data_IF_232610408669
#
_entry.id   IF_232610408669
#
_cell.length_a   1.000
_cell.length_b   1.000
_cell.length_c   1.000
_cell.angle_alpha   90.00
_cell.angle_beta   90.00
_cell.angle_gamma   90.00
#
_symmetry.space_group_name_H-M   'P 1'
#
loop_
_entity.id
_entity.type
_entity.pdbx_description
1 polymer ?
#
# COMPACT_ATOMS: atom_id res chain seq x y z
N UNK A 1 21.57 -20.96 14.68
CA UNK A 1 20.53 -20.61 13.78
C UNK A 1 19.67 -19.22 14.01
N UNK A 2 20.15 -18.55 13.84
CA UNK A 2 19.76 -17.32 14.26
C UNK A 2 19.18 -15.99 13.02
N UNK A 3 18.11 -15.38 12.79
CA UNK A 3 18.27 -14.65 11.31
C UNK A 3 17.27 -15.32 10.12
N UNK A 4 16.88 -16.70 9.91
CA UNK A 4 16.47 -17.33 9.09
C UNK A 4 15.04 -17.44 9.22
N UNK A 5 14.01 -16.87 8.37
CA UNK A 5 12.28 -17.63 8.73
C UNK A 5 12.76 -18.98 8.59
N UNK A 6 11.86 -20.05 9.68
CA UNK A 6 11.50 -21.39 9.24
C UNK A 6 10.23 -21.57 8.47
N UNK A 7 10.47 -22.79 7.89
CA UNK A 7 9.28 -23.25 6.63
C UNK A 7 7.98 -22.69 6.61
N UNK A 8 7.45 -22.48 8.22
CA UNK A 8 6.08 -22.33 8.56
C UNK A 8 6.30 -20.75 8.79
N UNK A 9 6.87 -20.07 8.66
CA UNK A 9 7.13 -18.99 8.99
C UNK A 9 7.49 -18.23 7.62
N UNK A 10 7.57 -18.65 6.72
CA UNK A 10 8.24 -18.11 5.35
C UNK A 10 6.94 -18.45 4.17
N UNK A 11 5.92 -19.57 4.81
CA UNK A 11 4.64 -19.49 4.21
C UNK A 11 3.77 -19.01 4.62
N UNK A 12 3.76 -18.67 5.77
CA UNK A 12 3.08 -17.30 6.86
C UNK A 12 3.14 -15.66 6.39
N UNK A 13 4.36 -15.56 5.55
CA UNK A 13 4.80 -14.69 5.24
C UNK A 13 4.18 -13.97 4.01
N UNK A 14 4.63 -15.28 2.85
CA UNK A 14 4.40 -15.51 1.65
C UNK A 14 2.13 -15.34 1.35
N UNK A 15 1.88 -15.74 2.18
CA UNK A 15 0.14 -15.92 2.46
C UNK A 15 -0.09 -14.48 2.80
N UNK A 16 0.62 -13.57 3.70
CA UNK A 16 0.20 -12.00 3.99
C UNK A 16 0.58 -11.32 2.77
N UNK A 17 1.53 -11.40 2.21
CA UNK A 17 1.99 -11.07 0.70
C UNK A 17 0.76 -10.50 -0.07
N UNK A 18 0.35 -12.20 -0.44
CA UNK A 18 -0.33 -12.58 -1.53
C UNK A 18 -1.96 -11.54 -1.00
N UNK A 19 -2.34 -11.75 -0.03
CA UNK A 19 -3.30 -10.89 0.80
C UNK A 19 -3.45 -9.80 0.53
N UNK A 20 -2.15 -9.12 0.86
CA UNK A 20 -1.64 -7.49 0.60
C UNK A 20 -2.44 -7.61 -0.69
N UNK A 21 -1.70 -7.80 -1.91
CA UNK A 21 -1.77 -7.61 -2.89
C UNK A 21 -3.19 -7.86 -3.45
N UNK A 22 -3.98 -9.06 -3.38
CA UNK A 22 -5.62 -9.27 -3.23
C UNK A 22 -6.34 -7.96 -2.55
N UNK A 23 -5.68 -7.95 -1.77
CA UNK A 23 -6.38 -6.48 -0.49
C UNK A 23 -6.43 -5.21 -1.52
N UNK A 24 -4.95 -4.57 -2.14
CA UNK A 24 -4.92 -3.68 -2.74
C UNK A 24 -5.49 -3.56 -4.27
N UNK A 25 -5.50 -4.39 -4.58
CA UNK A 25 -5.74 -5.06 -6.37
C UNK A 25 -6.90 -3.55 -6.55
N UNK A 26 -8.34 -3.72 -5.80
CA UNK A 26 -8.86 -2.83 -6.44
C UNK A 26 -9.12 -1.18 -5.96
N UNK A 27 -7.82 -0.64 -5.13
CA UNK A 27 -7.71 0.44 -4.69
C UNK A 27 -6.77 0.59 -5.81
N UNK A 28 -5.67 0.29 -6.18
CA UNK A 28 -5.13 0.09 -7.81
C UNK A 28 -5.27 0.50 -8.59
N UNK A 29 -6.65 -0.48 -9.21
CA UNK A 29 -7.56 0.11 -9.73
C UNK A 29 -8.27 1.25 -10.20
N UNK A 30 -8.86 1.63 -8.39
CA UNK A 30 -9.19 2.90 -8.78
C UNK A 30 -8.27 4.07 -9.04
N UNK A 31 -7.37 3.93 -8.14
CA UNK A 31 -6.25 4.87 -8.16
C UNK A 31 -6.01 5.19 -9.69
N UNK A 32 -6.15 4.30 -10.28
CA UNK A 32 -5.03 4.17 -12.06
C UNK A 32 -6.29 5.02 -12.56
N UNK A 33 -7.74 4.29 -12.67
CA UNK A 33 -9.27 5.01 -13.39
C UNK A 33 -9.26 6.59 -12.86
N UNK A 34 -9.05 6.80 -12.06
CA UNK A 34 -9.50 8.56 -10.94
C UNK A 34 -8.11 8.91 -11.44
N UNK A 35 -6.66 8.80 -11.68
CA UNK A 35 -5.49 9.66 -12.05
C UNK A 35 -6.06 10.00 -13.95
N UNK A 36 -6.41 9.19 -14.60
CA UNK A 36 -6.44 8.91 -16.03
C UNK A 36 -7.74 10.30 -15.87
N UNK A 37 -8.80 9.69 -15.52
CA UNK A 37 -9.71 10.28 -15.32
C UNK A 37 -9.52 12.64 -15.34
N UNK A 38 -9.20 12.09 -14.02
CA UNK A 38 -8.45 13.63 -13.44
C UNK A 38 -7.81 14.04 -14.55
N UNK A 39 -7.02 14.03 -15.21
CA UNK A 39 -6.01 14.33 -16.62
C UNK A 39 -6.55 14.00 -17.66
N UNK A 40 -7.70 13.93 -17.81
CA UNK A 40 -8.43 14.08 -19.26
C UNK A 40 -9.72 14.95 -18.82
N UNK A 41 -9.95 15.71 -17.95
CA UNK A 41 -10.75 16.64 -16.95
C UNK A 41 -10.15 17.54 -17.53
N UNK A 42 -8.97 18.02 -16.80
CA UNK A 42 -7.55 19.32 -17.92
C UNK A 42 -7.78 19.76 -19.24
N UNK A 43 -7.78 18.84 -20.05
CA UNK A 43 -8.02 19.05 -21.43
C UNK A 43 -9.49 19.40 -21.92
N UNK A 44 -10.56 19.70 -20.96
CA UNK A 44 -11.81 19.99 -21.40
C UNK A 44 -11.75 21.97 -21.01
N UNK A 45 -12.79 21.80 -22.22
CA UNK A 45 -13.17 23.41 -21.85
C UNK A 45 -14.39 23.57 -21.37
N UNK A 46 -15.38 22.51 -20.73
CA UNK A 46 -16.35 22.94 -19.82
C UNK A 46 -16.17 22.32 -18.34
N UNK A 47 -14.70 22.04 -18.18
CA UNK A 47 -14.49 21.88 -16.45
C UNK A 47 -14.69 22.46 -15.67
N UNK A 48 -15.56 22.60 -14.70
CA UNK A 48 -15.46 23.19 -13.10
C UNK A 48 -14.43 22.76 -12.13
N UNK A 49 -13.43 23.61 -11.56
CA UNK A 49 -13.02 23.27 -10.55
C UNK A 49 -13.75 22.44 -9.10
N UNK A 50 -14.59 22.43 -9.15
CA UNK A 50 -15.57 21.73 -8.00
C UNK A 50 -15.30 20.14 -8.43
N UNK A 51 -15.81 19.52 -9.63
CA UNK A 51 -15.48 18.59 -10.18
C UNK A 51 -14.24 18.14 -10.49
N UNK A 52 -13.11 18.83 -10.75
CA UNK A 52 -11.43 18.86 -10.34
C UNK A 52 -11.33 17.89 -8.86
N UNK A 53 -11.76 19.08 -8.15
CA UNK A 53 -11.73 18.63 -6.20
C UNK A 53 -12.21 17.71 -6.21
N UNK A 54 -13.25 17.00 -6.65
CA UNK A 54 -13.57 15.70 -5.93
C UNK A 54 -12.90 14.62 -6.52
N UNK A 55 -12.50 14.88 -7.88
CA UNK A 55 -11.72 13.56 -8.44
C UNK A 55 -10.56 13.55 -8.02
N UNK A 56 -10.07 14.13 -7.72
CA UNK A 56 -8.42 14.54 -6.63
C UNK A 56 -8.84 13.42 -5.25
N UNK A 57 -9.99 14.20 -4.54
CA UNK A 57 -10.72 13.96 -3.05
C UNK A 57 -10.91 11.98 -3.59
N UNK A 58 -11.14 11.14 -4.68
CA UNK A 58 -11.46 10.18 -4.76
C UNK A 58 -10.20 9.71 -4.79
N UNK A 59 -9.38 10.23 -6.24
CA UNK A 59 -7.91 9.77 -5.74
C UNK A 59 -6.65 9.22 -4.91
N UNK A 60 -7.12 10.92 -3.84
CA UNK A 60 -6.26 10.47 -2.32
C UNK A 60 -7.27 9.53 -1.33
N UNK A 61 -8.79 9.00 -1.91
CA UNK A 61 -9.46 7.90 -0.95
C UNK A 61 -8.44 6.37 -1.14
N UNK A 62 -8.47 6.67 -2.77
CA UNK A 62 -7.76 5.25 -3.17
C UNK A 62 -6.52 5.45 -2.40
N UNK A 63 -5.77 5.78 -2.43
CA UNK A 63 -4.13 6.28 -2.07
C UNK A 63 -4.13 5.52 -0.77
N UNK A 64 -4.57 6.34 -0.16
CA UNK A 64 -4.80 6.46 1.65
C UNK A 64 -5.48 4.96 1.87
N UNK A 65 -6.26 4.54 1.02
CA UNK A 65 -6.69 2.68 1.41
C UNK A 65 -5.34 1.98 1.24
N UNK A 66 -4.78 2.21 0.18
CA UNK A 66 -3.39 1.36 -0.44
C UNK A 66 -2.39 1.69 0.66
N UNK A 67 -2.30 2.82 1.29
CA UNK A 67 -1.63 3.31 2.53
C UNK A 67 -2.08 2.57 4.16
N UNK A 68 -2.99 2.47 4.49
CA UNK A 68 -3.33 1.92 5.34
C UNK A 68 -3.18 0.31 5.43
N UNK A 69 -3.65 -0.66 4.08
CA UNK A 69 -3.01 -1.52 3.81
C UNK A 69 -1.50 -1.91 4.26
N UNK A 70 -0.97 -1.21 3.49
CA UNK A 70 0.59 -1.52 3.60
C UNK A 70 0.83 -1.25 4.95
N UNK A 71 0.81 -0.04 5.89
CA UNK A 71 0.89 -0.16 7.37
C UNK A 71 0.46 -1.36 8.40
N UNK A 72 -0.75 -1.58 8.22
CA UNK A 72 -1.57 -3.04 8.68
C UNK A 72 -0.38 -4.38 8.68
N UNK A 73 -0.35 -4.37 7.39
CA UNK A 73 0.44 -5.19 6.59
C UNK A 73 2.25 -4.90 7.57
N UNK A 74 2.69 -4.30 7.48
CA UNK A 74 3.92 -4.08 8.46
C UNK A 74 3.93 -4.48 9.56
N UNK A 75 2.96 -3.98 10.40
CA UNK A 75 2.46 -4.33 11.59
C UNK A 75 1.65 -5.64 11.82
N UNK A 76 1.14 -6.19 11.21
CA UNK A 76 1.04 -8.19 11.11
C UNK A 76 2.44 -8.57 10.84
N UNK A 77 3.28 -8.19 10.32
CA UNK A 77 4.58 -9.00 9.57
C UNK A 77 5.14 -8.93 10.62
N UNK A 78 5.67 -7.98 11.24
CA UNK A 78 6.43 -7.44 12.66
C UNK A 78 5.74 -8.72 14.01
N UNK A 79 4.38 -9.29 13.70
CA UNK A 79 4.22 -9.68 15.15
C UNK A 79 4.71 -11.55 14.95
N UNK A 80 4.80 -11.51 13.72
CA UNK A 80 5.25 -13.06 13.56
C UNK A 80 6.41 -13.57 13.62
N UNK A 81 7.39 -12.48 13.66
CA UNK A 81 8.66 -12.68 14.03
C UNK A 81 9.54 -12.74 15.15
N UNK A 82 10.49 -13.70 15.04
CA UNK A 82 11.06 -13.70 16.46
C UNK A 82 12.18 -12.07 17.18
N UNK A 83 12.01 -12.50 18.11
CA UNK A 83 12.81 -10.81 18.96
C UNK A 83 14.35 -10.23 18.06
N UNK A 84 14.96 -10.83 17.09
CA UNK A 84 16.20 -11.01 16.71
C UNK A 84 15.75 -10.31 15.14
N UNK A 85 14.54 -11.46 14.79
CA UNK A 85 14.50 -10.88 13.35
C UNK A 85 13.43 -9.70 13.32
N UNK A 86 13.02 -9.00 14.32
CA UNK A 86 12.62 -8.05 14.61
C UNK A 86 13.44 -6.88 14.40
N UNK A 87 14.80 -7.16 14.83
CA UNK A 87 15.92 -6.02 14.85
C UNK A 87 16.15 -5.76 13.19
N UNK A 88 16.53 -6.75 12.73
CA UNK A 88 16.75 -6.32 10.91
C UNK A 88 15.82 -5.55 10.32
N UNK A 89 14.56 -5.87 10.82
CA UNK A 89 12.71 -6.10 10.09
C UNK A 89 12.58 -4.10 10.50
N UNK A 90 13.23 -4.08 12.00
CA UNK A 90 12.36 -2.63 11.93
C UNK A 90 13.47 -1.41 11.41
N UNK A 91 14.98 -2.00 11.56
CA UNK A 91 15.83 -1.09 10.68
C UNK A 91 15.62 -1.03 9.30
N UNK A 92 14.74 -1.89 8.43
CA UNK A 92 14.62 -2.01 7.25
C UNK A 92 13.30 -0.85 6.91
N UNK A 93 12.19 -0.93 7.69
CA UNK A 93 11.06 0.23 7.89
C UNK A 93 11.37 1.74 7.79
N UNK A 94 12.48 1.81 9.08
CA UNK A 94 12.56 3.33 9.45
C UNK A 94 13.83 3.63 8.08
N UNK A 95 14.37 2.70 7.58
CA UNK A 95 14.94 2.99 6.21
C UNK A 95 13.94 3.77 4.71
N UNK A 96 12.79 3.13 5.01
CA UNK A 96 12.07 3.72 3.84
C UNK A 96 12.03 5.21 4.02
N UNK A 97 12.39 5.91 3.09
CA UNK A 97 12.59 7.21 3.07
C UNK A 97 10.65 7.71 1.79
N UNK A 98 10.40 6.63 1.17
CA UNK A 98 9.16 7.01 0.65
C UNK A 98 7.79 6.13 0.82
N UNK A 99 7.34 6.97 0.44
CA UNK A 99 5.67 6.38 0.59
C UNK A 99 5.29 5.90 -0.89
N UNK A 100 5.63 5.23 -1.96
CA UNK A 100 5.58 4.69 -2.99
C UNK A 100 4.55 3.51 -2.61
#
# INVERSE_FOLDING_TARGET
QSGRHSPEQRAQIDHMHHQLDDDQKPYKENEATALKELNEMTIREDVKLDEVYAKIDELMAAKNQIMRLRYEHLIEMRKILSDEQKVRYDERVLKRSEVN
#
